data_IF_689729684615
#
_entry.id   IF_689729684615
#
_cell.length_a   1.000
_cell.length_b   1.000
_cell.length_c   1.000
_cell.angle_alpha   90.00
_cell.angle_beta   90.00
_cell.angle_gamma   90.00
#
_symmetry.space_group_name_H-M   'P 1'
#
loop_
_entity.id
_entity.type
_entity.pdbx_description
1 polymer ?
#
# COMPACT_ATOMS: atom_id res chain seq x y z
N UNK A 1 0.88 11.18 16.70
CA UNK A 1 1.51 11.22 15.06
C UNK A 1 1.34 12.02 14.02
N UNK A 2 2.53 12.68 13.33
CA UNK A 2 1.67 13.32 11.89
C UNK A 2 2.57 12.34 10.71
N UNK A 3 2.17 12.13 9.75
CA UNK A 3 2.18 11.89 8.80
C UNK A 3 3.43 13.11 8.08
N UNK A 4 4.61 12.84 7.52
CA UNK A 4 5.55 13.76 7.40
C UNK A 4 5.35 13.67 5.45
N UNK A 5 5.95 12.49 5.14
CA UNK A 5 6.01 12.23 3.77
C UNK A 5 5.24 10.75 3.16
N UNK A 6 4.93 10.81 1.93
CA UNK A 6 3.98 9.23 1.40
C UNK A 6 5.22 8.97 0.87
N UNK A 7 5.06 7.89 0.29
CA UNK A 7 6.17 7.24 -0.38
C UNK A 7 5.55 6.05 -1.60
N UNK A 8 5.42 6.07 -2.95
CA UNK A 8 5.05 5.28 -3.94
C UNK A 8 5.81 4.54 -4.76
N UNK A 9 5.51 3.57 -5.39
CA UNK A 9 6.13 3.07 -6.16
C UNK A 9 5.45 2.59 -7.16
N UNK A 10 5.61 2.54 -8.61
CA UNK A 10 5.29 2.58 -10.32
C UNK A 10 5.68 2.50 -10.70
N UNK A 11 5.44 1.11 -12.05
CA UNK A 11 6.31 1.17 -13.16
C UNK A 11 5.78 2.61 -14.45
N UNK A 12 6.76 2.87 -15.47
CA UNK A 12 6.14 3.98 -16.44
C UNK A 12 5.32 3.31 -17.38
N UNK A 13 4.32 2.63 -16.99
CA UNK A 13 2.88 2.43 -17.62
C UNK A 13 1.52 2.74 -17.59
N UNK A 14 1.08 3.17 -18.84
CA UNK A 14 -0.11 3.84 -19.24
C UNK A 14 -1.00 3.44 -18.25
N UNK A 15 -1.26 2.10 -17.22
CA UNK A 15 -1.56 1.31 -16.10
C UNK A 15 -1.62 2.30 -14.84
N UNK A 16 -0.70 2.70 -14.58
CA UNK A 16 -0.06 3.16 -12.81
C UNK A 16 0.33 4.69 -13.34
N UNK A 17 1.03 4.94 -13.90
CA UNK A 17 1.77 6.54 -13.69
C UNK A 17 0.80 7.47 -14.01
N UNK A 18 -0.15 7.57 -14.75
CA UNK A 18 -1.52 8.56 -14.83
C UNK A 18 -2.03 8.73 -13.50
N UNK A 19 -1.88 7.86 -12.39
CA UNK A 19 -2.04 8.06 -11.28
C UNK A 19 -1.50 8.90 -10.38
N UNK A 20 -0.16 9.33 -10.51
CA UNK A 20 0.74 10.04 -9.72
C UNK A 20 0.16 11.71 -9.67
N UNK A 21 -0.04 11.91 -10.80
CA UNK A 21 -0.88 13.71 -10.79
C UNK A 21 -1.75 13.71 -9.93
N UNK A 22 -2.65 12.67 -9.51
CA UNK A 22 -3.62 12.97 -8.80
C UNK A 22 -3.42 13.00 -7.28
N UNK A 23 -2.65 11.62 -7.31
CA UNK A 23 -2.03 11.25 -5.70
C UNK A 23 -1.17 12.45 -5.75
N UNK A 24 0.01 12.95 -5.88
CA UNK A 24 0.40 14.07 -5.43
C UNK A 24 -0.16 15.27 -5.12
N UNK A 25 -1.04 15.71 -5.69
CA UNK A 25 -1.90 17.03 -5.55
C UNK A 25 -2.77 16.56 -4.21
N UNK A 26 -3.42 15.58 -4.38
CA UNK A 26 -4.01 15.22 -2.81
C UNK A 26 -3.59 15.18 -2.07
N UNK A 27 -2.21 14.69 -1.95
CA UNK A 27 -1.72 14.33 -1.04
C UNK A 27 -1.19 15.74 0.00
N UNK A 28 -0.48 16.60 -1.52
CA UNK A 28 0.60 17.50 -1.11
C UNK A 28 -0.99 18.68 -0.69
N UNK A 29 -2.04 18.82 -1.54
CA UNK A 29 -2.65 20.45 -1.28
C UNK A 29 -3.68 19.81 -0.46
N UNK A 30 -4.81 18.51 -0.07
CA UNK A 30 -5.70 18.03 0.62
C UNK A 30 -5.10 17.61 1.62
N UNK A 31 -3.92 17.12 2.19
CA UNK A 31 -3.43 16.14 3.58
C UNK A 31 -2.48 16.98 3.92
N UNK A 32 -1.19 18.10 3.57
CA UNK A 32 -0.59 18.51 3.79
C UNK A 32 1.17 17.37 3.92
N UNK A 33 0.43 16.20 3.43
CA UNK A 33 1.98 14.95 3.21
C UNK A 33 2.80 15.10 2.06
N UNK A 34 4.18 15.16 2.16
CA UNK A 34 4.46 15.49 0.88
C UNK A 34 5.09 14.06 -0.06
N UNK A 35 4.81 13.92 -1.14
CA UNK A 35 4.23 12.74 -1.50
C UNK A 35 5.54 12.61 -2.64
N UNK A 36 6.30 11.47 -2.81
CA UNK A 36 7.40 10.84 -3.22
C UNK A 36 7.07 9.45 -4.05
N UNK A 37 7.44 9.60 -5.13
CA UNK A 37 7.03 8.48 -6.38
C UNK A 37 8.49 7.75 -6.57
N UNK A 38 8.97 6.27 -6.52
CA UNK A 38 9.71 5.89 -7.20
C UNK A 38 9.19 5.49 -8.10
N UNK A 39 9.71 5.70 -9.54
CA UNK A 39 9.65 5.20 -10.77
C UNK A 39 10.60 4.46 -11.42
N UNK A 40 9.82 3.29 -11.97
CA UNK A 40 10.91 2.14 -12.64
C UNK A 40 10.54 1.91 -13.85
N UNK A 41 11.76 1.80 -14.96
CA UNK A 41 11.18 1.31 -16.50
C UNK A 41 11.34 2.36 -17.36
N UNK A 42 11.64 3.74 -16.95
CA UNK A 42 10.93 4.87 -17.80
C UNK A 42 11.44 6.44 -17.11
N UNK A 43 11.03 7.26 -18.57
CA UNK A 43 11.49 8.53 -17.60
C UNK A 43 9.86 9.14 -17.45
N UNK A 44 10.17 10.01 -16.15
CA UNK A 44 8.99 10.94 -15.43
C UNK A 44 8.17 11.75 -17.02
N UNK A 45 9.09 12.55 -17.46
CA UNK A 45 8.99 13.47 -18.72
C UNK A 45 7.93 12.75 -19.85
N UNK A 46 8.57 11.53 -20.05
CA UNK A 46 8.36 10.86 -21.37
C UNK A 46 6.12 10.32 -21.52
N UNK A 47 6.28 10.04 -19.91
CA UNK A 47 4.84 9.29 -19.44
C UNK A 47 4.03 10.86 -18.68
N UNK A 48 4.58 11.55 -18.51
CA UNK A 48 4.01 12.87 -18.14
C UNK A 48 3.41 12.51 -16.63
N UNK A 49 4.73 12.59 -15.97
CA UNK A 49 4.34 12.90 -14.18
C UNK A 49 5.12 13.68 -13.92
N UNK A 50 4.36 14.76 -13.65
CA UNK A 50 4.53 16.09 -13.26
C UNK A 50 5.22 16.32 -11.52
N UNK A 51 6.29 17.30 -11.16
CA UNK A 51 6.60 17.65 -10.09
C UNK A 51 5.84 18.64 -9.32
N UNK A 52 5.03 19.11 -9.76
CA UNK A 52 4.44 20.44 -9.75
C UNK A 52 4.09 20.25 -7.66
N UNK A 53 3.63 18.74 -7.20
CA UNK A 53 3.06 18.77 -6.45
C UNK A 53 3.86 17.67 -5.08
N UNK A 54 4.83 17.13 -5.76
CA UNK A 54 5.69 15.82 -5.38
C UNK A 54 6.83 16.00 -6.31
N UNK A 55 7.72 14.53 -5.68
CA UNK A 55 9.20 14.28 -6.43
C UNK A 55 8.80 12.96 -6.95
N UNK A 56 9.50 12.69 -8.19
CA UNK A 56 9.35 11.27 -8.94
C UNK A 56 10.97 11.58 -9.14
N UNK A 57 11.17 10.41 -8.06
CA UNK A 57 12.67 9.45 -8.39
C UNK A 57 12.83 8.42 -9.29
N UNK A 58 13.73 8.99 -10.47
CA UNK A 58 14.04 7.48 -11.73
C UNK A 58 14.70 6.39 -10.68
N UNK A 59 14.56 5.14 -10.93
CA UNK A 59 15.43 3.84 -10.41
C UNK A 59 15.66 3.11 -11.47
N UNK A 60 16.59 2.77 -11.31
CA UNK A 60 17.09 1.71 -12.23
C UNK A 60 17.25 0.39 -11.67
N UNK A 61 16.41 -0.90 -12.44
CA UNK A 61 16.58 -1.54 -11.46
C UNK A 61 17.64 -2.66 -12.07
N UNK A 62 18.53 -3.89 -11.38
CA UNK A 62 19.43 -4.71 -11.34
C UNK A 62 18.97 -5.59 -12.41
N UNK A 63 19.60 -5.56 -13.02
CA UNK A 63 18.90 -6.79 -14.19
C UNK A 63 19.26 -8.16 -14.23
N UNK A 64 19.76 -8.83 -12.90
CA UNK A 64 19.94 -9.87 -12.56
C UNK A 64 18.56 -10.31 -11.87
N UNK A 65 17.72 -9.55 -10.95
CA UNK A 65 16.97 -9.66 -10.28
C UNK A 65 15.11 -9.11 -10.89
N UNK A 66 14.14 -10.07 -10.71
CA UNK A 66 12.81 -9.03 -10.91
C UNK A 66 12.74 -8.05 -10.49
N UNK A 67 12.35 -7.09 -11.67
CA UNK A 67 12.05 -5.43 -11.40
C UNK A 67 11.20 -5.26 -11.13
N UNK A 68 10.07 -5.98 -11.22
CA UNK A 68 8.52 -6.01 -9.79
C UNK A 68 8.66 -6.21 -8.78
N UNK A 69 9.79 -6.69 -8.11
CA UNK A 69 10.27 -7.50 -6.98
C UNK A 69 10.91 -5.95 -6.30
N UNK A 70 12.00 -5.64 -7.12
CA UNK A 70 12.68 -4.17 -6.91
C UNK A 70 11.85 -3.03 -6.98
N UNK A 71 11.08 -2.67 -7.42
CA UNK A 71 10.27 -1.58 -7.47
C UNK A 71 8.75 -1.80 -6.52
N UNK A 72 8.31 -2.96 -5.79
CA UNK A 72 7.24 -3.11 -5.04
C UNK A 72 8.07 -2.84 -3.55
N UNK A 73 9.34 -3.49 -3.53
CA UNK A 73 10.04 -3.63 -2.25
C UNK A 73 10.67 -2.28 -1.94
N UNK A 74 10.97 -1.21 -3.25
CA UNK A 74 11.52 -0.39 -3.14
C UNK A 74 10.75 0.91 -1.80
N UNK A 75 9.70 0.81 -1.98
CA UNK A 75 8.75 1.72 -0.81
C UNK A 75 8.94 1.56 0.95
N UNK A 76 9.64 0.46 1.20
CA UNK A 76 9.79 -0.34 2.11
C UNK A 76 11.37 0.19 2.76
N UNK A 77 12.04 -0.03 1.51
CA UNK A 77 13.55 0.41 1.82
C UNK A 77 13.87 1.96 1.75
N UNK A 78 13.34 2.57 1.38
CA UNK A 78 13.70 3.83 1.13
C UNK A 78 13.35 4.85 2.09
N UNK A 79 12.19 4.49 2.87
CA UNK A 79 12.12 5.35 4.51
C UNK A 79 13.32 5.23 5.19
N UNK A 80 13.96 4.33 5.27
CA UNK A 80 15.07 4.06 6.06
C UNK A 80 16.37 5.22 5.86
N UNK A 81 16.67 5.75 4.72
CA UNK A 81 17.24 6.91 4.05
C UNK A 81 16.99 8.27 5.20
N UNK A 82 15.82 8.17 5.62
CA UNK A 82 15.36 9.17 6.48
C UNK A 82 14.61 8.76 7.91
N UNK A 83 15.23 8.78 8.85
CA UNK A 83 15.33 8.10 10.05
C UNK A 83 13.83 8.69 10.98
N UNK A 84 14.37 10.02 11.26
CA UNK A 84 13.29 10.95 11.79
C UNK A 84 11.89 11.37 11.30
N UNK A 85 11.90 10.92 9.85
CA UNK A 85 10.76 11.38 9.18
C UNK A 85 9.59 10.08 9.52
N UNK A 86 8.38 10.66 9.52
CA UNK A 86 7.57 9.93 9.36
C UNK A 86 6.76 9.59 8.41
N UNK A 87 6.62 8.74 7.87
CA UNK A 87 6.27 8.14 6.64
C UNK A 87 5.11 6.77 6.21
N UNK A 88 4.31 7.82 5.16
CA UNK A 88 3.33 6.35 4.52
C UNK A 88 3.57 5.73 3.87
N UNK A 89 3.26 4.53 3.91
CA UNK A 89 3.33 3.44 2.29
C UNK A 89 2.05 3.54 1.95
N UNK A 90 2.23 4.19 0.58
CA UNK A 90 1.05 4.17 -0.55
C UNK A 90 1.09 3.32 -1.73
N UNK A 91 -0.22 2.78 -1.93
CA UNK A 91 -0.42 2.28 -3.21
C UNK A 91 -0.50 3.25 -4.48
N UNK A 92 -0.16 3.15 -5.80
CA UNK A 92 -0.40 4.16 -6.65
C UNK A 92 -1.87 4.56 -7.11
N UNK A 93 -2.76 2.93 -6.69
CA UNK A 93 -3.68 3.05 -7.25
C UNK A 93 -4.81 3.21 -6.17
N UNK A 94 -4.54 3.35 -5.19
CA UNK A 94 -5.37 3.91 -3.92
C UNK A 94 -5.48 5.25 -3.60
N UNK A 95 -6.30 6.38 -3.83
CA UNK A 95 -6.63 7.59 -3.97
C UNK A 95 -7.67 7.82 -2.52
N UNK A 96 -6.57 8.74 -1.62
CA UNK A 96 -7.78 8.85 -0.55
C UNK A 96 -8.84 10.08 -1.10
N UNK A 97 -9.78 9.86 0.15
CA UNK A 97 -11.17 10.14 -0.02
C UNK A 97 -11.60 10.87 1.15
N UNK A 98 -10.81 10.71 2.38
CA UNK A 98 -11.29 11.52 3.73
C UNK A 98 -9.77 11.99 4.31
N UNK A 99 -9.65 13.39 4.48
CA UNK A 99 -8.72 13.67 5.83
C UNK A 99 -8.36 13.13 6.72
N UNK A 100 -9.33 13.00 7.85
CA UNK A 100 -9.57 12.44 8.97
C UNK A 100 -8.71 11.31 9.24
N UNK A 101 -8.65 10.70 8.26
CA UNK A 101 -8.40 9.19 7.81
C UNK A 101 -6.66 9.34 8.29
N UNK A 102 -6.07 10.14 7.26
CA UNK A 102 -4.87 10.36 7.50
C UNK A 102 -3.96 11.40 8.08
N UNK A 103 -4.97 11.64 9.23
CA UNK A 103 -4.77 13.30 10.07
C UNK A 103 -5.08 13.05 11.71
N UNK A 104 -6.20 13.63 11.45
CA UNK A 104 -7.06 13.38 12.54
C UNK A 104 -6.89 11.79 13.61
N UNK A 105 -7.30 10.54 13.09
CA UNK A 105 -7.39 9.54 13.82
C UNK A 105 -5.77 9.02 13.92
N UNK A 106 -4.81 9.75 13.45
CA UNK A 106 -3.65 9.37 14.27
C UNK A 106 -2.93 10.69 15.12
N UNK A 107 -3.55 11.59 15.58
CA UNK A 107 -2.84 12.62 15.68
C UNK A 107 -2.44 12.49 17.17
N UNK A 108 -3.29 11.46 18.06
CA UNK A 108 -2.78 11.01 19.62
C UNK A 108 -2.30 9.72 19.52
N UNK A 109 -1.67 9.38 18.33
CA UNK A 109 -1.09 7.96 18.26
C UNK A 109 0.73 8.10 18.96
N UNK A 110 1.46 7.79 19.64
CA UNK A 110 2.63 8.15 20.16
C UNK A 110 3.73 7.95 18.73
N UNK A 111 4.44 8.70 18.71
CA UNK A 111 5.56 8.70 17.52
C UNK A 111 6.24 7.41 17.33
N UNK A 112 6.60 6.77 17.75
CA UNK A 112 7.19 5.76 17.86
C UNK A 112 6.29 4.58 18.00
N UNK A 113 5.24 4.18 17.85
CA UNK A 113 4.30 3.58 17.35
C UNK A 113 4.33 3.30 15.96
N UNK A 114 4.27 1.71 15.52
CA UNK A 114 3.86 1.02 13.94
C UNK A 114 2.30 1.34 13.88
N UNK A 115 1.79 2.04 13.12
CA UNK A 115 0.39 2.25 12.41
C UNK A 115 0.40 1.48 11.47
N UNK A 116 -0.99 0.94 11.50
CA UNK A 116 -1.38 0.23 10.04
C UNK A 116 -3.06 1.11 9.62
N UNK A 117 -3.05 1.36 8.56
CA UNK A 117 -4.02 2.16 8.41
C UNK A 117 -5.66 1.40 7.60
N UNK A 118 -5.00 0.47 7.76
CA UNK A 118 -6.26 -0.24 6.69
C UNK A 118 -5.90 -1.76 7.27
N UNK A 119 -6.20 -2.30 8.54
CA UNK A 119 -6.14 -3.31 9.65
C UNK A 119 -7.88 -4.16 9.27
N UNK A 120 -8.47 -3.20 9.13
CA UNK A 120 -9.71 -3.97 8.47
C UNK A 120 -10.09 -5.11 6.73
N UNK A 121 -8.93 -4.62 5.97
CA UNK A 121 -8.68 -4.91 5.08
C UNK A 121 -8.17 -6.81 5.67
N UNK A 122 -7.74 -6.96 6.69
CA UNK A 122 -7.19 -8.29 7.50
C UNK A 122 -8.85 -8.65 7.43
N UNK A 123 -9.55 -9.50 6.82
CA UNK A 123 -11.07 -9.81 5.99
C UNK A 123 -11.30 -10.79 7.75
N UNK A 124 -11.94 -9.95 8.22
CA UNK A 124 -13.07 -11.20 9.43
C UNK A 124 -13.38 -10.04 10.56
N UNK A 125 -14.89 -10.37 10.80
CA UNK A 125 -15.07 -9.37 11.59
C UNK A 125 -14.97 -10.26 12.95
N UNK A 126 -14.67 -11.38 13.09
CA UNK A 126 -13.84 -11.70 14.35
C UNK A 126 -12.49 -10.91 14.83
N UNK A 127 -11.96 -10.19 13.81
CA UNK A 127 -10.60 -9.81 14.16
C UNK A 127 -10.32 -8.22 15.28
N UNK A 128 -11.49 -8.07 15.66
CA UNK A 128 -11.95 -6.78 16.51
C UNK A 128 -10.92 -6.90 17.41
N UNK A 129 -9.74 -7.69 17.89
CA UNK A 129 -9.26 -7.74 18.91
C UNK A 129 -7.82 -8.06 18.29
N UNK A 130 -6.71 -7.69 19.35
CA UNK A 130 -5.19 -8.02 18.79
C UNK A 130 -4.62 -9.23 19.02
N UNK A 131 -5.84 -10.15 19.62
CA UNK A 131 -5.54 -11.70 19.74
C UNK A 131 -5.53 -13.00 18.54
N UNK A 132 -7.14 -11.79 17.87
CA UNK A 132 -7.64 -12.82 17.01
C UNK A 132 -6.27 -12.74 15.45
N UNK A 133 -6.12 -11.26 15.75
CA UNK A 133 -4.84 -11.20 14.19
C UNK A 133 -3.46 -11.93 15.00
N UNK A 134 -2.93 -12.04 15.68
CA UNK A 134 -1.64 -12.34 16.69
C UNK A 134 -1.74 -13.94 16.63
N UNK A 135 -3.08 -14.79 16.74
CA UNK A 135 -3.40 -16.21 16.49
C UNK A 135 -3.48 -16.41 15.46
N UNK A 136 -4.21 -16.18 14.60
CA UNK A 136 -4.14 -16.39 12.95
C UNK A 136 -3.82 -15.52 11.94
N UNK A 137 -2.75 -14.65 11.94
CA UNK A 137 -1.72 -13.98 11.13
C UNK A 137 -0.47 -14.44 10.43
N UNK A 138 -0.41 -15.45 10.85
CA UNK A 138 0.93 -15.78 9.98
C UNK A 138 0.60 -17.19 9.72
N UNK A 139 -0.27 -18.03 9.50
CA UNK A 139 -1.11 -19.58 8.99
C UNK A 139 -1.97 -18.95 7.30
N UNK A 140 -0.87 -19.11 6.49
CA UNK A 140 -1.47 -18.63 5.44
C UNK A 140 -2.32 -20.08 5.18
N UNK A 141 -3.63 -20.25 5.54
CA UNK A 141 -4.61 -20.85 5.74
C UNK A 141 -5.50 -20.96 4.35
N UNK A 142 -5.16 -20.23 3.23
CA UNK A 142 -5.47 -19.97 1.81
C UNK A 142 -5.51 -21.83 1.50
N UNK A 143 -5.07 -22.80 1.95
CA UNK A 143 -5.42 -23.94 1.52
C UNK A 143 -6.97 -24.55 1.98
N UNK A 144 -7.68 -24.40 3.01
CA UNK A 144 -8.27 -25.11 3.73
C UNK A 144 -9.84 -24.61 3.06
N UNK A 145 -9.61 -23.00 2.73
CA UNK A 145 -10.82 -22.36 2.90
C UNK A 145 -10.95 -22.12 1.26
N UNK A 146 -10.53 -22.20 0.37
CA UNK A 146 -10.43 -21.82 -1.09
C UNK A 146 -10.59 -20.09 -0.93
N UNK A 147 -9.80 -19.59 -0.24
CA UNK A 147 -9.80 -17.94 -0.02
C UNK A 147 -8.51 -17.63 -0.23
N UNK A 148 -7.87 -17.05 -0.84
CA UNK A 148 -6.62 -16.55 -0.95
C UNK A 148 -6.62 -14.79 -0.20
N UNK A 149 -5.86 -14.65 0.67
CA UNK A 149 -5.63 -13.87 1.58
C UNK A 149 -6.98 -13.70 2.88
N UNK A 150 -5.46 -13.85 4.36
CA UNK A 150 -6.76 -13.77 5.15
C UNK A 150 -5.83 -13.71 6.24
N UNK A 151 -4.82 -13.46 6.17
CA UNK A 151 -3.91 -12.95 7.40
C UNK A 151 -2.55 -12.34 7.30
N UNK A 152 -2.46 -11.42 6.08
CA UNK A 152 -1.76 -10.70 6.00
C UNK A 152 -2.04 -9.05 5.78
N UNK A 153 -0.97 -8.63 6.58
CA UNK A 153 -1.16 -7.27 6.23
C UNK A 153 -0.81 -6.63 4.84
N UNK A 154 -1.96 -5.98 4.53
CA UNK A 154 -1.76 -5.15 3.11
C UNK A 154 -0.93 -4.16 2.88
N UNK A 155 0.22 -4.34 1.86
CA UNK A 155 1.29 -3.58 1.69
C UNK A 155 1.20 -2.07 1.93
N UNK A 156 0.25 -1.45 1.42
CA UNK A 156 -0.12 -0.28 1.54
C UNK A 156 -0.57 0.17 2.91
N UNK A 157 -0.79 1.56 3.44
CA UNK A 157 -0.68 2.53 4.31
C UNK A 157 -0.37 1.68 6.08
N UNK A 158 0.94 1.85 5.77
CA UNK A 158 1.78 1.61 6.68
C UNK A 158 2.28 2.56 7.20
N UNK A 159 1.91 3.53 8.79
CA UNK A 159 2.99 4.64 8.81
C UNK A 159 3.85 4.64 9.93
N UNK A 160 5.53 4.68 10.02
CA UNK A 160 6.07 4.93 10.90
C UNK A 160 7.36 5.44 10.82
N UNK A 161 8.36 5.60 11.90
CA UNK A 161 9.18 6.62 11.62
C UNK A 161 10.46 5.71 11.00
N UNK A 162 10.78 6.42 9.45
CA UNK A 162 12.01 6.18 8.79
C UNK A 162 13.45 4.50 9.75
N UNK A 163 13.58 5.21 10.46
CA UNK A 163 14.35 4.08 11.48
C UNK A 163 13.35 2.78 11.90
N UNK A 164 12.36 2.58 11.79
CA UNK A 164 11.36 1.61 12.06
C UNK A 164 11.71 0.76 10.66
N UNK A 165 11.63 0.78 9.50
CA UNK A 165 11.60 0.76 8.45
C UNK A 165 13.05 -0.61 8.75
N UNK A 166 14.05 0.02 9.21
CA UNK A 166 15.21 -1.30 9.32
C UNK A 166 14.44 -2.33 10.05
N UNK A 167 13.91 -2.46 10.95
CA UNK A 167 12.91 -4.21 11.17
C UNK A 167 12.70 -4.86 10.06
N UNK A 168 12.42 -4.00 8.69
CA UNK A 168 11.64 -5.14 7.63
C UNK A 168 12.88 -5.15 7.11
N UNK A 169 13.85 -4.24 6.66
CA UNK A 169 14.95 -4.63 6.01
C UNK A 169 16.14 -5.18 7.32
N UNK A 170 16.25 -5.49 7.50
CA UNK A 170 17.39 -6.23 9.14
C UNK A 170 18.16 -5.33 8.73
N UNK A 171 18.69 -4.09 8.16
CA UNK A 171 19.57 -3.52 7.61
C UNK A 171 20.42 -4.21 6.62
N UNK A 172 20.52 -5.14 5.91
CA UNK A 172 20.60 -5.90 4.81
C UNK A 172 20.50 -4.64 3.29
N UNK A 173 21.67 -4.47 2.37
CA UNK A 173 21.36 -3.80 1.45
C UNK A 173 20.33 -4.25 0.58
N UNK A 174 19.88 -3.44 -0.09
CA UNK A 174 18.76 -3.48 -0.90
C UNK A 174 18.18 -4.73 -1.79
N UNK A 175 19.34 -4.76 -2.83
CA UNK A 175 19.37 -6.01 -3.65
C UNK A 175 19.16 -7.38 -3.06
N UNK A 176 20.06 -7.61 -1.52
CA UNK A 176 20.31 -8.58 -0.56
C UNK A 176 18.80 -8.71 -0.05
N UNK A 177 18.02 -8.08 0.53
CA UNK A 177 16.58 -8.08 0.63
C UNK A 177 15.74 -8.66 -0.26
N UNK A 178 15.97 -7.98 -1.72
CA UNK A 178 15.14 -8.62 -2.70
C UNK A 178 15.63 -9.68 -3.52
N UNK A 179 16.80 -10.17 -3.31
CA UNK A 179 16.97 -11.35 -3.19
C UNK A 179 16.52 -12.78 -2.28
N UNK A 180 16.28 -12.04 -1.46
CA UNK A 180 15.88 -13.00 -0.38
C UNK A 180 14.66 -13.16 -0.81
N UNK A 181 13.48 -12.04 -0.60
CA UNK A 181 12.31 -12.41 -0.99
C UNK A 181 11.93 -13.08 -2.11
N UNK A 182 12.90 -13.20 -3.50
CA UNK A 182 13.14 -14.23 -5.09
C UNK A 182 13.17 -15.20 -4.89
N UNK A 183 14.18 -15.76 -3.62
CA UNK A 183 14.83 -17.09 -3.79
C UNK A 183 14.20 -18.09 -2.82
N UNK A 184 13.32 -17.09 -1.90
CA UNK A 184 12.57 -17.97 -0.64
C UNK A 184 11.52 -18.71 -0.75
N UNK A 185 11.48 -19.27 -1.67
CA UNK A 185 10.07 -20.31 -2.68
C UNK A 185 8.61 -20.08 -1.61
N UNK A 186 8.71 -18.75 -0.41
CA UNK A 186 7.85 -18.40 0.72
C UNK A 186 6.88 -17.29 0.32
N UNK A 187 7.17 -16.59 -0.54
CA UNK A 187 6.67 -15.56 -1.01
C UNK A 187 6.10 -15.34 -2.35
N UNK A 188 5.12 -14.59 -2.15
CA UNK A 188 3.87 -14.28 -3.95
C UNK A 188 3.20 -15.47 -4.57
N UNK A 189 2.41 -15.22 -5.24
CA UNK A 189 0.91 -16.72 -5.35
C UNK A 189 1.81 -17.30 -6.01
N UNK A 190 3.28 -17.64 -6.22
CA UNK A 190 3.55 -19.00 -6.51
C UNK A 190 3.57 -19.62 -5.59
N UNK A 191 3.61 -19.40 -4.06
CA UNK A 191 2.98 -20.10 -3.11
C UNK A 191 1.97 -20.19 -2.78
N UNK A 192 1.10 -19.27 -2.90
CA UNK A 192 -0.71 -18.95 -2.34
C UNK A 192 -1.83 -19.88 -2.84
N UNK A 193 -1.36 -19.75 -4.54
CA UNK A 193 -2.44 -20.71 -5.39
C UNK A 193 -1.62 -21.85 -6.21
N UNK A 194 -0.72 -22.25 -5.54
CA UNK A 194 -0.52 -23.24 -6.63
C UNK A 194 0.35 -22.93 -7.80
N UNK A 195 0.20 -21.46 -7.76
CA UNK A 195 0.67 -20.74 -9.22
C UNK A 195 2.21 -22.13 -9.70
N UNK A 196 1.93 -22.46 -11.03
CA UNK A 196 3.30 -23.32 -11.17
C UNK A 196 4.54 -22.56 -11.34
N UNK A 197 5.53 -23.37 -11.01
CA UNK A 197 6.84 -22.96 -10.69
C UNK A 197 7.68 -22.66 -11.68
N UNK A 198 7.50 -23.02 -12.90
CA UNK A 198 7.57 -22.98 -14.19
C UNK A 198 7.49 -21.37 -14.76
N UNK A 199 6.15 -20.81 -14.07
CA UNK A 199 5.90 -19.17 -14.28
C UNK A 199 7.17 -18.48 -13.24
N UNK A 200 7.96 -18.57 -12.58
CA UNK A 200 8.75 -18.15 -12.24
C UNK A 200 9.25 -17.14 -13.26
N UNK A 201 10.37 -18.15 -13.99
CA UNK A 201 11.45 -17.40 -15.13
C UNK A 201 10.08 -16.71 -16.47
N UNK A 202 9.00 -17.68 -16.80
CA UNK A 202 8.16 -16.90 -18.20
C UNK A 202 7.35 -15.51 -17.67
N UNK A 203 6.51 -15.33 -16.27
CA UNK A 203 5.96 -14.72 -15.73
C UNK A 203 6.69 -13.82 -14.41
N UNK A 204 7.32 -13.51 -14.01
CA UNK A 204 8.10 -13.40 -12.98
C UNK A 204 7.16 -12.31 -12.16
N UNK A 205 6.05 -11.29 -12.76
CA UNK A 205 5.49 -10.46 -12.41
C UNK A 205 4.64 -11.13 -11.64
N UNK A 206 3.96 -11.71 -11.60
CA UNK A 206 2.85 -12.21 -11.13
C UNK A 206 3.03 -13.40 -10.19
N UNK A 207 4.13 -14.34 -10.71
CA UNK A 207 5.18 -15.21 -9.79
C UNK A 207 5.43 -14.42 -8.21
N UNK A 208 5.83 -12.97 -8.43
CA UNK A 208 6.28 -12.41 -7.01
C UNK A 208 5.16 -11.49 -6.85
N UNK A 209 3.79 -11.41 -7.56
CA UNK A 209 2.83 -10.63 -7.05
C UNK A 209 2.20 -10.93 -5.17
N UNK A 210 2.27 -9.84 -4.40
CA UNK A 210 2.27 -10.06 -3.17
C UNK A 210 3.53 -10.47 -1.97
N UNK A 211 4.15 -10.46 -3.20
CA UNK A 211 6.02 -10.99 -2.23
C UNK A 211 6.12 -9.83 -1.46
N UNK A 212 6.12 -8.83 -1.69
CA UNK A 212 6.07 -7.76 -0.17
C UNK A 212 5.10 -7.89 0.30
N UNK A 213 3.67 -7.84 0.51
CA UNK A 213 2.67 -8.12 1.46
C UNK A 213 3.30 -8.93 2.05
N UNK A 214 3.96 -10.24 2.20
CA UNK A 214 3.59 -11.67 2.64
C UNK A 214 5.08 -11.54 3.49
N UNK A 215 5.76 -10.89 3.10
CA UNK A 215 7.76 -10.87 3.69
C UNK A 215 7.28 -9.50 4.91
N UNK A 216 6.48 -8.96 4.41
CA UNK A 216 6.85 -7.05 5.20
C UNK A 216 5.25 -7.97 6.47
N UNK A 217 4.83 -8.87 6.29
CA UNK A 217 3.32 -9.30 6.93
C UNK A 217 4.37 -10.24 8.13
N UNK A 218 5.33 -11.42 7.71
CA UNK A 218 6.24 -12.27 8.19
C UNK A 218 6.87 -11.45 9.79
N UNK A 219 7.62 -10.50 9.40
CA UNK A 219 8.52 -10.06 9.89
C UNK A 219 7.68 -8.90 10.83
N UNK A 220 6.67 -8.06 10.53
CA UNK A 220 5.72 -7.14 11.20
C UNK A 220 4.92 -8.32 12.70
N UNK A 221 4.42 -9.63 12.17
CA UNK A 221 4.04 -10.31 13.07
C UNK A 221 4.55 -10.67 14.27
N UNK A 222 6.01 -11.24 13.71
CA UNK A 222 6.52 -12.10 14.50
C UNK A 222 7.30 -10.60 15.33
N UNK A 223 7.60 -9.21 15.08
CA UNK A 223 8.21 -8.15 16.15
C UNK A 223 6.62 -7.95 16.98
N UNK A 224 5.42 -7.90 16.53
CA UNK A 224 4.35 -7.57 17.84
C UNK A 224 4.45 -8.58 18.42
N UNK A 225 4.45 -10.07 17.79
CA UNK A 225 4.22 -11.12 19.09
C UNK A 225 5.36 -11.24 20.32
N UNK A 226 6.63 -10.55 19.23
CA UNK A 226 7.46 -10.79 20.64
C UNK A 226 7.61 -9.31 21.46
N UNK A 227 7.08 -8.24 21.50
CA UNK A 227 6.92 -7.39 21.77
C UNK A 227 7.73 -5.97 21.34
N UNK A 228 8.17 -6.50 20.15
CA UNK A 228 9.45 -5.42 20.23
C UNK A 228 8.92 -4.13 19.45
N UNK A 229 7.76 -3.79 18.69
CA UNK A 229 6.95 -2.71 18.48
C UNK A 229 5.98 -2.45 18.85
N UNK A 230 5.40 -1.36 18.94
CA UNK A 230 4.42 -0.89 19.44
C UNK A 230 3.58 -0.60 17.71
N UNK A 231 2.82 -1.52 18.05
CA UNK A 231 1.48 -2.02 17.02
C UNK A 231 0.46 -1.06 17.55
N UNK A 232 -0.22 -0.37 16.38
CA UNK A 232 -2.18 0.16 16.48
C UNK A 232 -2.74 0.04 14.77
N UNK A 233 -3.45 -0.61 15.22
CA UNK A 233 -4.07 -0.85 13.89
C UNK A 233 -5.33 -0.19 14.24
N UNK A 234 -5.56 0.70 12.83
CA UNK A 234 -6.68 1.55 12.37
C UNK A 234 -7.47 0.56 11.52
N UNK A 235 -8.81 0.56 12.00
CA UNK A 235 -9.78 -0.36 11.55
C UNK A 235 -10.68 0.52 10.34
N UNK A 236 -11.38 0.45 9.64
CA UNK A 236 -12.13 1.21 8.97
C UNK A 236 -13.67 1.12 9.82
N UNK A 237 -14.64 2.65 9.56
CA UNK A 237 -15.57 2.50 10.72
C UNK A 237 -16.49 1.54 10.04
N UNK A 238 -17.20 1.09 11.52
CA UNK A 238 -18.15 -0.21 11.34
C UNK A 238 -17.87 -1.42 11.32
N UNK A 239 -16.78 -1.42 11.21
CA UNK A 239 -16.53 -3.43 11.76
C UNK A 239 -17.12 -4.40 10.56
N UNK A 240 -17.83 -3.51 9.53
CA UNK A 240 -17.97 -4.30 8.28
C UNK A 240 -16.61 -3.88 7.19
N UNK A 241 -16.94 -4.70 6.36
CA UNK A 241 -15.47 -4.49 4.89
C UNK A 241 -15.73 -3.18 4.63
N UNK A 242 -14.80 -2.31 4.55
CA UNK A 242 -14.15 -1.43 3.26
C UNK A 242 -15.25 -0.20 3.77
N UNK A 243 -15.00 0.72 4.24
CA UNK A 243 -15.10 2.03 3.75
C UNK A 243 -14.72 2.75 2.98
N UNK A 244 -14.88 1.67 1.48
CA UNK A 244 -13.63 2.11 0.87
C UNK A 244 -14.06 1.31 -0.74
N UNK A 245 -14.63 2.60 -1.47
CA UNK A 245 -14.49 1.98 -3.16
C UNK A 245 -13.92 1.35 -3.95
N UNK A 246 -14.63 0.19 -4.03
CA UNK A 246 -13.79 -0.75 -4.93
C UNK A 246 -13.56 -0.86 -6.72
N UNK A 247 -12.60 -1.49 -6.66
CA UNK A 247 -12.85 -1.76 -8.57
C UNK A 247 -14.37 -2.01 -9.33
N UNK A 248 -14.89 -2.67 -8.59
CA UNK A 248 -15.79 -3.86 -9.30
C UNK A 248 -16.88 -2.45 -9.51
N UNK A 249 -17.32 -1.58 -8.11
CA UNK A 249 -18.03 -0.83 -7.66
C UNK A 249 -17.86 0.93 -8.57
N UNK A 250 -16.68 0.48 -9.10
CA UNK A 250 -16.22 1.26 -9.81
C UNK A 250 -16.49 1.63 -11.29
N UNK A 251 -16.99 0.53 -11.48
CA UNK A 251 -17.78 -0.04 -12.88
C UNK A 251 -19.36 0.07 -13.03
N UNK A 252 -19.64 0.35 -11.92
CA UNK A 252 -21.30 0.59 -12.16
C UNK A 252 -21.78 2.01 -11.67
N UNK A 253 -23.09 2.05 -11.80
CA UNK A 253 -24.27 2.97 -11.43
C UNK A 253 -23.42 3.71 -9.70
N UNK A 254 -22.67 4.78 -10.15
CA UNK A 254 -22.38 5.42 -8.99
C UNK A 254 -23.01 6.20 -7.70
N UNK A 255 -24.14 6.74 -8.37
CA UNK A 255 -24.95 7.32 -7.33
C UNK A 255 -24.84 6.93 -6.05
N UNK A 256 -24.91 5.85 -5.37
CA UNK A 256 -24.92 5.45 -3.96
C UNK A 256 -23.24 5.77 -3.83
N UNK A 257 -21.96 5.58 -4.06
CA UNK A 257 -21.23 5.96 -4.16
C UNK A 257 -20.38 7.32 -4.38
N UNK A 258 -21.48 8.15 -5.04
CA UNK A 258 -21.01 9.72 -4.47
C UNK A 258 -22.01 10.31 -3.32
N UNK A 259 -22.85 9.67 -3.24
CA UNK A 259 -23.48 9.95 -2.04
C UNK A 259 -22.77 9.95 -0.60
N UNK A 260 -22.21 8.49 -0.02
CA UNK A 260 -21.34 8.38 0.66
C UNK A 260 -20.01 9.35 0.39
N UNK A 261 -19.11 9.36 -0.43
CA UNK A 261 -18.12 10.05 -0.58
C UNK A 261 -18.34 11.51 -0.06
N UNK A 262 -19.51 12.29 -0.59
CA UNK A 262 -20.09 13.65 0.05
C UNK A 262 -20.26 13.68 1.16
N UNK A 263 -20.69 12.40 2.07
CA UNK A 263 -20.72 11.96 3.10
C UNK A 263 -20.02 11.91 4.15
N UNK A 264 -18.59 11.98 3.30
CA UNK A 264 -17.14 11.59 3.69
C UNK A 264 -17.18 10.00 4.45
N UNK A 265 -17.84 9.38 3.93
CA UNK A 265 -17.93 7.66 4.26
C UNK A 265 -16.86 6.97 4.13
N UNK A 266 -16.61 6.88 2.84
CA UNK A 266 -14.85 6.59 2.05
C UNK A 266 -14.08 7.14 2.85
N UNK A 267 -13.05 6.15 2.80
CA UNK A 267 -11.49 6.99 3.18
C UNK A 267 -10.85 6.71 1.93
N UNK A 268 -11.41 6.21 0.91
CA UNK A 268 -10.41 5.54 -0.68
C UNK A 268 -11.24 5.15 -1.36
N UNK A 269 -10.52 5.02 -2.44
CA UNK A 269 -10.84 4.57 -3.83
C UNK A 269 -9.86 3.43 -4.68
N UNK A 270 -9.69 2.41 -4.41
CA UNK A 270 -8.83 1.32 -5.10
C UNK A 270 -9.66 1.63 -6.49
N UNK A 271 -9.01 2.42 -7.19
CA UNK A 271 -8.92 2.18 -8.84
C UNK A 271 -8.68 1.43 -9.64
N UNK A 272 -9.96 1.10 -10.78
CA UNK A 272 -9.81 0.23 -11.67
C UNK A 272 -8.26 0.63 -12.82
N UNK A 273 -7.79 -0.72 -13.53
CA UNK A 273 -6.86 -0.25 -14.12
C UNK A 273 -6.87 -0.51 -16.22
N UNK A 274 -6.64 -0.20 -16.69
CA UNK A 274 -5.82 1.20 -16.79
C UNK A 274 -6.38 2.62 -16.51
N UNK A 275 -6.14 3.60 -16.00
CA UNK A 275 -6.41 4.73 -15.46
C UNK A 275 -7.21 5.42 -16.29
N UNK A 276 -7.16 5.01 -17.70
CA UNK A 276 -7.74 5.94 -18.88
C UNK A 276 -9.23 5.54 -18.77
N UNK A 277 -9.50 4.35 -18.54
CA UNK A 277 -11.21 4.23 -18.48
C UNK A 277 -11.98 4.34 -17.39
N UNK A 278 -11.54 5.35 -16.49
CA UNK A 278 -11.95 5.73 -15.42
C UNK A 278 -11.78 7.69 -14.79
N UNK A 279 -10.96 8.16 -15.76
CA UNK A 279 -10.40 9.20 -15.52
C UNK A 279 -11.72 10.11 -14.85
N UNK A 280 -12.41 10.68 -15.80
CA UNK A 280 -13.49 11.30 -15.97
C UNK A 280 -14.08 10.38 -14.73
N UNK A 281 -14.69 9.52 -14.17
CA UNK A 281 -15.73 9.20 -13.18
C UNK A 281 -14.67 9.10 -11.86
N UNK A 282 -13.23 9.41 -11.44
CA UNK A 282 -12.54 9.12 -10.44
C UNK A 282 -12.94 10.73 -10.27
N UNK A 283 -12.39 12.02 -11.40
CA UNK A 283 -12.36 13.33 -10.83
C UNK A 283 -13.80 13.56 -10.64
N UNK A 284 -14.84 12.92 -11.11
CA UNK A 284 -16.18 13.37 -10.37
C UNK A 284 -16.51 12.77 -8.91
N UNK A 285 -15.56 11.78 -8.50
CA UNK A 285 -15.56 10.82 -6.92
C UNK A 285 -14.70 12.05 -6.30
N UNK A 286 -13.87 12.29 -6.70
CA UNK A 286 -13.02 13.25 -6.08
C UNK A 286 -13.10 15.10 -5.80
N UNK A 287 -14.31 15.30 -6.80
CA UNK A 287 -14.34 16.82 -6.75
C UNK A 287 -16.07 17.02 -5.13
N UNK A 288 -16.60 15.09 -5.10
CA UNK A 288 -17.47 15.50 -4.07
C UNK A 288 -16.96 15.14 -2.93
N UNK A 289 -16.03 14.13 -2.27
CA UNK A 289 -14.97 13.93 -1.68
C UNK A 289 -14.21 15.35 -1.05
N UNK A 290 -13.71 16.18 -2.18
CA UNK A 290 -12.98 17.13 -1.72
C UNK A 290 -13.80 18.62 -1.83
N UNK A 291 -15.12 18.47 -1.72
CA UNK A 291 -16.17 19.81 -2.16
C UNK A 291 -16.16 20.61 -0.69
N UNK A 292 -15.94 19.91 0.16
CA UNK A 292 -16.46 20.11 1.79
C UNK A 292 -14.68 20.58 2.73
N UNK A 293 -13.82 20.51 1.82
CA UNK A 293 -12.81 20.29 3.27
C UNK A 293 -12.01 21.31 2.70
#
# INVERSE_FOLDING_TARGET
>A
MKIDKVIFSCSASTEYSPFWNIQARIFKTKLGIEPICLLYGGKKDEIGMSEEHGQVIEMEADPSLPWSVQMVWSKFDYPTREPETTWLIGDIDLVPLQRAHFTTRIADIPDDAWVHLNAGGISQPRLGCMDGFLTHGTQRHAKDQGRSGGTDLPAHYHVAKGKKFELLTGGRPFLDQVRHIVESDRYGMGVMDNYPKEKRQTDPYWYYWCGEENYSSEILLNAIRAGEINFVPIYYHNGNNMDRVNRDEFRGDYTYSHERANAQQFVDVHCARPFSKQAEQLDRLLNFAWAQS
#
